data_IF_798957805945
#
_entry.id   IF_798957805945
#
_cell.length_a   1.000
_cell.length_b   1.000
_cell.length_c   1.000
_cell.angle_alpha   90.00
_cell.angle_beta   90.00
_cell.angle_gamma   90.00
#
_symmetry.space_group_name_H-M   'P 1'
#
loop_
_entity.id
_entity.type
_entity.pdbx_description
1 polymer ?
#
# COMPACT_ATOMS: atom_id res chain seq x y z
N UNK A 1 23.37 -6.71 -23.02
CA UNK A 1 23.64 -7.92 -22.37
C UNK A 1 22.39 -8.85 -23.53
N UNK A 2 21.42 -8.69 -23.59
CA UNK A 2 20.58 -8.94 -24.14
C UNK A 2 20.67 -8.92 -25.94
N UNK A 3 21.33 -7.93 -26.48
CA UNK A 3 21.11 -8.29 -27.96
C UNK A 3 23.18 -8.32 -28.34
N UNK A 4 23.86 -8.13 -27.70
CA UNK A 4 25.16 -9.16 -27.71
C UNK A 4 25.13 -10.79 -27.80
N UNK A 5 24.10 -11.12 -27.18
CA UNK A 5 23.49 -12.59 -27.34
C UNK A 5 22.29 -12.91 -28.19
N UNK A 6 21.86 -11.54 -28.80
CA UNK A 6 20.93 -12.04 -30.26
C UNK A 6 22.01 -12.02 -31.37
N UNK A 7 23.14 -11.18 -31.18
CA UNK A 7 24.07 -10.93 -32.56
C UNK A 7 25.15 -12.21 -32.81
N UNK A 8 25.24 -13.17 -31.15
CA UNK A 8 25.66 -13.96 -31.21
C UNK A 8 25.26 -15.43 -32.11
N UNK A 9 23.60 -15.29 -31.40
CA UNK A 9 22.73 -16.46 -32.54
C UNK A 9 22.64 -15.90 -34.04
N UNK A 10 22.45 -14.87 -34.39
CA UNK A 10 22.33 -14.43 -35.74
C UNK A 10 23.98 -15.12 -36.45
N UNK A 11 25.25 -14.47 -35.58
CA UNK A 11 26.39 -15.26 -36.44
C UNK A 11 26.56 -16.56 -36.62
N UNK A 12 25.87 -16.84 -35.62
CA UNK A 12 26.04 -18.89 -35.36
C UNK A 12 24.98 -19.34 -36.39
N UNK A 13 23.44 -18.53 -36.57
CA UNK A 13 22.74 -19.07 -37.96
C UNK A 13 23.66 -18.89 -39.19
N UNK A 14 24.27 -17.50 -39.71
CA UNK A 14 25.25 -16.94 -40.92
C UNK A 14 25.92 -18.52 -41.04
N UNK A 15 26.97 -18.75 -39.99
CA UNK A 15 28.34 -19.08 -39.99
C UNK A 15 27.66 -20.64 -40.29
N UNK A 16 26.45 -21.74 -39.94
CA UNK A 16 25.73 -22.58 -40.59
C UNK A 16 25.62 -22.09 -42.04
N UNK A 17 25.07 -21.31 -42.35
CA UNK A 17 24.54 -20.91 -43.57
C UNK A 17 25.69 -21.18 -44.62
N UNK A 18 26.90 -20.49 -44.30
CA UNK A 18 28.08 -20.72 -44.61
C UNK A 18 28.58 -21.64 -45.58
N UNK A 19 28.57 -22.94 -44.84
CA UNK A 19 29.22 -24.33 -45.00
C UNK A 19 28.04 -25.05 -46.03
N UNK A 20 28.48 -25.43 -46.87
CA UNK A 20 28.05 -26.11 -47.71
C UNK A 20 27.32 -27.39 -47.45
N UNK A 21 27.40 -27.75 -46.64
CA UNK A 21 26.68 -29.75 -45.94
C UNK A 21 26.12 -29.42 -44.62
N UNK A 22 25.18 -28.38 -44.11
CA UNK A 22 24.19 -28.60 -42.86
C UNK A 22 22.92 -28.96 -43.22
N UNK A 23 22.65 -29.80 -42.24
CA UNK A 23 21.00 -30.71 -42.15
C UNK A 23 20.29 -30.00 -41.46
N UNK A 24 19.05 -30.31 -41.56
CA UNK A 24 18.31 -29.83 -40.14
C UNK A 24 17.97 -29.71 -39.39
N UNK A 25 19.01 -31.36 -38.94
CA UNK A 25 19.28 -31.24 -37.39
C UNK A 25 20.35 -30.39 -36.81
N UNK A 26 21.41 -29.77 -37.35
CA UNK A 26 22.07 -28.87 -37.09
C UNK A 26 21.49 -27.47 -36.75
N UNK A 27 20.45 -26.95 -37.80
CA UNK A 27 19.89 -26.12 -37.58
C UNK A 27 18.59 -26.13 -36.23
N UNK A 28 18.05 -27.50 -36.11
CA UNK A 28 17.50 -27.44 -34.94
C UNK A 28 18.15 -27.70 -33.81
N UNK A 29 19.47 -28.27 -33.87
CA UNK A 29 20.38 -28.07 -32.75
C UNK A 29 20.71 -26.73 -32.26
N UNK A 30 20.83 -25.80 -32.59
CA UNK A 30 21.28 -24.33 -32.52
C UNK A 30 20.36 -23.69 -32.00
N UNK A 31 19.29 -23.64 -33.01
CA UNK A 31 17.49 -23.10 -32.26
C UNK A 31 17.36 -23.50 -30.97
N UNK A 32 17.48 -24.79 -31.02
CA UNK A 32 16.82 -25.09 -29.68
C UNK A 32 17.88 -25.03 -28.39
N UNK A 33 19.39 -24.72 -29.18
CA UNK A 33 20.06 -24.30 -27.72
C UNK A 33 20.15 -22.95 -27.71
N UNK A 34 19.83 -22.58 -28.47
CA UNK A 34 19.87 -20.91 -28.35
C UNK A 34 18.23 -20.35 -27.43
N UNK A 35 16.98 -21.32 -27.20
CA UNK A 35 16.37 -21.03 -26.73
C UNK A 35 16.38 -22.15 -25.74
N UNK A 36 16.54 -22.46 -25.84
CA UNK A 36 16.97 -23.07 -23.78
C UNK A 36 17.82 -21.94 -23.31
N UNK A 37 19.20 -21.79 -23.75
CA UNK A 37 20.24 -20.71 -23.08
C UNK A 37 19.52 -19.52 -22.51
N UNK A 38 18.03 -19.13 -23.47
CA UNK A 38 17.60 -17.84 -23.34
C UNK A 38 16.28 -18.42 -21.82
N UNK A 39 15.84 -19.07 -22.21
CA UNK A 39 14.53 -19.79 -21.10
C UNK A 39 15.59 -19.95 -19.75
N UNK A 40 15.86 -20.37 -19.79
CA UNK A 40 16.94 -21.05 -18.52
C UNK A 40 17.06 -19.47 -17.81
N UNK A 41 18.11 -18.56 -18.68
CA UNK A 41 18.39 -17.14 -18.11
C UNK A 41 16.75 -16.46 -17.69
N UNK A 42 16.13 -16.55 -18.70
CA UNK A 42 14.90 -16.03 -18.34
C UNK A 42 14.02 -16.70 -17.15
N UNK A 43 14.19 -17.18 -16.48
CA UNK A 43 13.53 -18.34 -15.71
C UNK A 43 14.46 -18.37 -14.26
N UNK A 44 15.97 -17.96 -14.37
CA UNK A 44 16.64 -17.07 -13.43
C UNK A 44 16.40 -16.06 -13.16
N UNK A 45 16.32 -14.98 -14.20
CA UNK A 45 15.54 -13.94 -13.69
C UNK A 45 14.96 -13.36 -13.16
N UNK A 46 13.30 -14.49 -13.97
CA UNK A 46 12.13 -14.13 -13.10
C UNK A 46 11.67 -14.68 -11.51
N UNK A 47 12.98 -16.04 -11.38
CA UNK A 47 12.63 -16.63 -10.18
C UNK A 47 13.76 -15.85 -9.19
N UNK A 48 14.74 -15.42 -9.13
CA UNK A 48 15.88 -14.82 -8.42
C UNK A 48 16.05 -13.55 -8.42
N UNK A 49 15.35 -12.43 -9.23
CA UNK A 49 15.09 -11.49 -9.12
C UNK A 49 13.75 -10.74 -9.20
N UNK A 50 12.54 -11.47 -9.31
CA UNK A 50 11.09 -11.65 -9.65
C UNK A 50 10.77 -9.96 -10.18
N UNK A 51 11.26 -10.79 -11.32
CA UNK A 51 11.62 -9.15 -12.45
C UNK A 51 9.99 -9.48 -13.20
N UNK A 52 9.04 -8.24 -13.50
CA UNK A 52 8.04 -8.39 -14.54
C UNK A 52 8.41 -8.32 -15.80
N UNK A 53 7.33 -8.67 -16.65
CA UNK A 53 7.44 -9.02 -18.10
C UNK A 53 7.76 -7.67 -18.60
N UNK A 54 7.14 -6.52 -18.36
CA UNK A 54 7.15 -5.24 -18.55
C UNK A 54 8.60 -4.85 -18.16
N UNK A 55 9.44 -4.93 -16.75
CA UNK A 55 10.95 -4.66 -16.59
C UNK A 55 11.65 -5.20 -17.62
N UNK A 56 11.95 -6.72 -18.03
CA UNK A 56 12.87 -7.46 -18.67
C UNK A 56 12.60 -6.76 -20.30
N UNK A 57 11.32 -6.26 -20.93
CA UNK A 57 11.02 -5.49 -22.08
C UNK A 57 11.48 -4.14 -22.01
N UNK A 58 11.17 -3.41 -21.19
CA UNK A 58 11.86 -2.20 -21.01
C UNK A 58 13.78 -2.21 -21.36
N UNK A 59 14.23 -3.05 -20.94
CA UNK A 59 15.95 -3.25 -21.11
C UNK A 59 16.83 -1.91 -20.33
N UNK A 60 16.35 -1.04 -19.17
CA UNK A 60 16.25 -0.42 -17.75
C UNK A 60 16.89 -1.82 -17.34
N UNK A 61 17.95 -1.99 -17.16
CA UNK A 61 18.24 -3.05 -15.91
C UNK A 61 17.23 -2.52 -14.95
N UNK A 62 16.13 -3.04 -14.45
CA UNK A 62 15.56 -2.33 -13.28
C UNK A 62 16.35 -2.59 -11.89
N UNK A 63 16.51 -1.10 -11.47
CA UNK A 63 17.53 -1.02 -10.49
C UNK A 63 16.39 -1.24 -9.71
N UNK A 64 16.57 -2.83 -8.95
CA UNK A 64 16.12 -3.51 -8.03
C UNK A 64 16.37 -2.72 -7.08
N UNK A 65 17.42 -2.00 -6.88
CA UNK A 65 17.51 -1.01 -5.57
C UNK A 65 17.44 0.18 -5.97
N UNK A 66 16.98 0.72 -6.23
CA UNK A 66 15.99 2.07 -6.21
C UNK A 66 16.27 2.94 -5.06
N UNK A 67 16.23 3.89 -4.84
CA UNK A 67 16.10 4.50 -3.17
C UNK A 67 14.77 3.99 -2.69
N UNK A 68 13.25 4.36 -3.42
CA UNK A 68 11.81 4.06 -3.16
C UNK A 68 12.29 2.85 -2.37
N UNK A 69 12.54 1.46 -3.66
CA UNK A 69 12.78 0.02 -3.24
C UNK A 69 13.86 -0.63 -2.11
N UNK A 70 14.75 0.75 -1.74
CA UNK A 70 15.64 0.45 -0.67
C UNK A 70 14.94 0.80 0.83
N UNK A 71 13.87 2.04 1.04
CA UNK A 71 13.62 2.06 2.12
C UNK A 71 12.01 1.38 2.32
N UNK A 72 11.46 0.84 1.02
CA UNK A 72 10.27 -0.58 1.46
C UNK A 72 10.63 -1.06 1.81
N UNK A 73 12.09 -2.32 1.44
CA UNK A 73 12.87 -3.02 1.83
C UNK A 73 13.37 -2.85 3.50
N UNK A 74 13.89 -1.50 4.09
CA UNK A 74 14.04 -1.38 5.16
C UNK A 74 12.73 -1.29 6.07
N UNK A 75 11.74 -0.58 5.49
CA UNK A 75 10.91 -0.97 6.61
C UNK A 75 9.94 -2.70 6.50
N UNK A 76 10.03 -3.10 5.64
CA UNK A 76 9.70 -4.23 5.71
C UNK A 76 10.61 -5.33 6.58
N UNK A 77 11.64 -5.24 6.71
CA UNK A 77 12.48 -5.87 7.81
C UNK A 77 12.16 -5.38 9.21
N UNK A 78 12.28 -4.49 9.42
CA UNK A 78 11.89 -4.22 10.51
C UNK A 78 10.51 -3.71 11.05
N UNK A 79 9.47 -4.04 10.43
CA UNK A 79 8.22 -4.41 10.95
C UNK A 79 7.92 -6.03 10.74
N UNK A 80 9.02 -6.60 10.23
CA UNK A 80 9.44 -8.00 10.62
C UNK A 80 7.87 -8.45 8.94
N UNK A 81 7.46 -7.88 8.54
CA UNK A 81 6.97 -8.31 6.73
C UNK A 81 7.39 -8.88 6.09
N UNK A 82 8.70 -8.54 5.38
CA UNK A 82 9.71 -9.78 5.41
C UNK A 82 9.42 -10.09 3.46
N UNK A 83 8.93 -9.68 2.94
CA UNK A 83 8.35 -10.02 1.45
C UNK A 83 9.15 -10.87 0.76
N UNK A 84 10.24 -10.55 0.88
CA UNK A 84 11.30 -11.51 0.11
C UNK A 84 11.78 -11.18 -1.14
N UNK A 85 11.57 -9.75 -1.61
CA UNK A 85 12.17 -8.87 -2.75
C UNK A 85 12.04 -7.76 -2.50
N UNK A 86 12.87 -6.49 -2.63
CA UNK A 86 14.06 -6.98 -2.67
C UNK A 86 15.01 -7.53 -2.01
N UNK A 87 16.10 -8.54 -1.59
CA UNK A 87 16.85 -9.09 -0.91
C UNK A 87 18.56 -8.57 -1.30
N UNK A 88 19.43 -8.41 -0.15
CA UNK A 88 20.64 -8.20 -0.05
C UNK A 88 21.12 -9.90 -0.53
N UNK A 89 21.68 -9.80 -1.90
CA UNK A 89 22.29 -11.21 -2.36
C UNK A 89 23.88 -10.81 -1.66
N UNK A 90 24.31 -9.75 -1.51
CA UNK A 90 25.85 -9.91 -1.03
C UNK A 90 26.35 -10.11 0.05
N UNK A 91 27.28 -11.11 0.62
CA UNK A 91 27.51 -11.33 2.04
C UNK A 91 27.42 -10.09 2.89
N UNK A 92 28.28 -8.99 3.00
CA UNK A 92 28.78 -7.73 4.00
C UNK A 92 26.90 -7.14 3.89
N UNK A 93 26.09 -7.35 2.74
CA UNK A 93 24.43 -6.76 3.18
C UNK A 93 23.51 -7.73 3.89
N UNK A 94 23.96 -8.96 4.07
CA UNK A 94 23.83 -9.76 4.81
C UNK A 94 23.54 -9.50 6.48
N UNK A 95 24.99 -9.47 6.63
CA UNK A 95 25.20 -8.95 7.79
C UNK A 95 24.83 -7.91 8.47
N UNK A 96 24.92 -7.05 7.37
CA UNK A 96 24.47 -5.45 7.82
C UNK A 96 22.77 -5.78 7.96
N UNK A 97 22.46 -6.36 7.39
CA UNK A 97 20.49 -6.67 7.74
C UNK A 97 20.24 -7.11 8.92
N UNK A 98 21.36 -8.10 9.20
CA UNK A 98 21.09 -8.92 10.42
C UNK A 98 21.15 -7.43 11.55
N UNK A 99 22.32 -7.27 11.69
CA UNK A 99 22.49 -5.93 12.73
C UNK A 99 21.31 -4.87 13.20
N UNK A 100 20.83 -4.59 11.42
CA UNK A 100 20.13 -3.31 11.27
C UNK A 100 18.43 -4.65 11.91
N UNK A 101 18.30 -5.46 11.25
CA UNK A 101 17.35 -5.77 12.25
C UNK A 101 17.33 -5.96 13.64
N UNK A 102 18.30 -6.89 14.26
CA UNK A 102 18.69 -6.41 15.72
C UNK A 102 18.10 -5.52 16.37
N UNK A 103 18.91 -4.11 16.01
CA UNK A 103 18.36 -2.80 16.87
C UNK A 103 16.87 -1.92 16.21
N UNK A 104 16.65 -2.36 14.91
CA UNK A 104 15.33 -2.08 14.37
C UNK A 104 14.08 -2.42 15.10
N UNK A 105 14.16 -4.00 14.78
CA UNK A 105 12.85 -4.34 15.45
C UNK A 105 12.46 -3.95 17.08
N UNK A 106 13.36 -3.66 17.74
CA UNK A 106 13.32 -3.43 19.35
C UNK A 106 12.56 -1.82 18.97
N UNK A 107 13.27 -1.15 18.71
CA UNK A 107 13.23 0.13 18.39
C UNK A 107 11.65 0.48 17.79
N UNK A 108 11.45 -0.27 16.65
CA UNK A 108 10.29 -0.43 16.21
C UNK A 108 8.94 -0.35 17.09
N UNK A 109 9.36 -1.45 18.02
CA UNK A 109 8.19 -1.98 19.05
C UNK A 109 7.73 -0.53 19.93
N UNK A 110 9.04 -0.14 20.34
CA UNK A 110 9.18 0.79 21.40
C UNK A 110 7.85 2.03 20.54
N UNK A 111 8.20 2.55 19.12
CA UNK A 111 7.93 3.47 18.22
C UNK A 111 6.09 3.52 18.39
N UNK A 112 5.84 1.88 17.82
CA UNK A 112 4.55 1.85 17.63
C UNK A 112 3.85 1.98 18.31
N UNK A 113 4.60 1.35 19.99
CA UNK A 113 3.68 1.38 21.10
C UNK A 113 3.31 2.99 21.98
N UNK A 114 4.17 3.87 21.45
CA UNK A 114 4.07 5.25 22.01
C UNK A 114 3.03 6.48 20.65
N UNK A 115 3.32 5.79 19.31
CA UNK A 115 2.62 5.85 18.61
C UNK A 115 0.66 5.99 18.88
N UNK A 116 0.77 4.59 19.24
CA UNK A 116 -0.47 3.42 20.05
C UNK A 116 -1.27 4.35 21.50
N UNK A 117 -0.37 4.92 21.92
CA UNK A 117 -0.86 5.62 23.17
C UNK A 117 -1.65 7.41 22.21
N UNK A 118 -0.34 8.20 21.57
CA UNK A 118 -0.70 9.17 21.53
C UNK A 118 -1.93 9.00 20.46
N UNK A 119 -2.06 7.94 19.42
CA UNK A 119 -3.36 7.87 18.67
C UNK A 119 -4.38 7.50 19.65
N UNK A 120 -4.68 6.93 20.88
CA UNK A 120 -5.60 6.41 21.72
C UNK A 120 -6.29 7.71 22.51
N UNK A 121 -5.36 8.53 23.01
CA UNK A 121 -5.70 9.64 23.48
C UNK A 121 -6.02 10.57 22.12
N UNK A 122 -5.55 10.95 21.22
CA UNK A 122 -6.03 11.42 20.38
C UNK A 122 -7.91 11.24 20.01
N UNK A 123 -7.45 10.26 19.58
CA UNK A 123 -9.31 9.64 19.33
C UNK A 123 -10.23 9.68 20.46
N UNK A 124 -9.85 9.75 21.72
CA UNK A 124 -10.62 9.38 23.25
C UNK A 124 -10.78 11.31 22.99
N UNK A 125 -9.81 12.17 22.79
CA UNK A 125 -10.27 13.39 23.18
C UNK A 125 -11.39 14.03 21.88
N UNK A 126 -10.97 13.58 20.58
CA UNK A 126 -11.44 13.68 19.36
C UNK A 126 -12.58 13.14 19.82
N UNK A 127 -12.96 12.39 20.42
CA UNK A 127 -14.63 11.24 20.58
C UNK A 127 -15.25 12.38 22.04
N UNK A 128 -14.37 12.76 22.47
CA UNK A 128 -15.08 13.45 23.72
C UNK A 128 -15.74 15.07 23.17
N UNK A 129 -14.59 15.67 22.38
CA UNK A 129 -14.89 16.74 21.60
C UNK A 129 -16.09 16.89 20.94
N UNK A 130 -16.07 15.91 20.02
CA UNK A 130 -17.42 15.38 19.28
C UNK A 130 -18.73 15.04 19.66
N UNK A 131 -18.67 14.68 21.47
CA UNK A 131 -19.84 14.32 21.90
C UNK A 131 -20.39 15.64 22.75
N UNK A 132 -19.24 16.04 23.49
CA UNK A 132 -19.94 17.73 23.86
C UNK A 132 -19.58 18.57 22.57
N UNK A 133 -19.72 18.76 21.78
CA UNK A 133 -20.40 19.54 20.30
C UNK A 133 -21.60 19.05 19.75
N UNK A 134 -21.92 17.58 20.40
CA UNK A 134 -23.14 17.03 20.17
C UNK A 134 -23.98 17.43 20.88
N UNK A 135 -23.46 17.16 22.40
CA UNK A 135 -24.54 17.51 23.38
C UNK A 135 -24.80 19.70 23.68
N UNK A 136 -23.72 20.30 23.11
CA UNK A 136 -24.12 21.73 22.89
C UNK A 136 -25.29 21.69 22.05
N UNK A 137 -24.75 21.37 20.44
CA UNK A 137 -25.83 21.39 19.91
C UNK A 137 -27.44 21.10 20.16
N UNK A 138 -27.45 20.07 20.77
CA UNK A 138 -28.75 19.54 21.49
C UNK A 138 -29.21 20.50 22.32
N UNK A 139 -28.40 21.05 23.34
CA UNK A 139 -28.75 22.08 24.36
C UNK A 139 -29.15 23.25 23.83
N UNK A 140 -28.80 23.94 22.84
CA UNK A 140 -28.79 25.11 21.95
C UNK A 140 -30.26 24.84 21.49
N UNK A 141 -30.57 23.67 20.60
CA UNK A 141 -31.91 23.21 19.99
C UNK A 141 -32.96 23.10 21.18
N UNK A 142 -32.58 22.67 22.85
CA UNK A 142 -34.41 22.48 22.97
C UNK A 142 -34.14 24.25 23.79
N UNK A 143 -32.67 25.18 24.55
CA UNK A 143 -33.39 26.42 24.47
C UNK A 143 -34.10 27.75 23.45
N UNK A 144 -34.31 27.37 22.06
CA UNK A 144 -34.34 28.00 20.96
C UNK A 144 -36.41 27.38 20.81
N UNK A 145 -36.12 26.00 21.73
CA UNK A 145 -37.59 25.32 21.21
C UNK A 145 -38.27 25.78 22.52
N UNK A 146 -37.23 25.84 23.84
CA UNK A 146 -38.44 26.76 25.18
C UNK A 146 -38.44 27.96 24.74
N UNK A 147 -37.67 28.81 24.54
CA UNK A 147 -37.48 30.50 24.37
C UNK A 147 -39.34 31.03 22.93
N UNK A 148 -39.45 30.05 22.10
CA UNK A 148 -40.79 29.92 21.49
C UNK A 148 -41.70 29.73 22.22
N UNK A 149 -41.66 28.56 22.73
CA UNK A 149 -42.57 28.49 23.55
C UNK A 149 -43.46 29.55 24.47
N UNK A 150 -42.72 30.24 25.25
CA UNK A 150 -43.08 30.68 26.19
C UNK A 150 -42.98 32.62 25.73
N UNK A 151 -42.58 32.81 24.47
CA UNK A 151 -43.08 33.74 23.37
C UNK A 151 -44.47 33.65 23.03
N UNK A 152 -44.85 32.32 22.31
CA UNK A 152 -46.48 31.87 22.02
C UNK A 152 -46.85 31.99 22.92
N UNK A 153 -47.41 31.39 24.36
CA UNK A 153 -47.75 31.46 25.42
C UNK A 153 -48.24 32.99 25.81
N UNK A 154 -46.96 34.02 26.02
CA UNK A 154 -47.45 34.88 26.40
C UNK A 154 -48.18 36.06 25.04
N UNK A 155 -47.55 36.17 24.14
CA UNK A 155 -48.53 36.10 22.81
C UNK A 155 -50.21 35.83 22.54
N UNK A 156 -50.35 34.60 23.33
CA UNK A 156 -52.46 33.89 23.25
C UNK A 156 -52.64 34.54 24.98
N UNK A 157 -51.79 34.60 25.34
CA UNK A 157 -52.51 35.70 26.99
C UNK A 157 -52.65 36.83 26.53
N UNK A 158 -52.11 37.42 25.97
CA UNK A 158 -52.54 39.29 25.40
C UNK A 158 -53.17 39.23 24.32
N UNK A 159 -54.03 38.34 23.38
CA UNK A 159 -54.79 38.15 22.92
C UNK A 159 -56.31 38.18 23.44
N UNK A 160 -56.52 37.34 24.60
CA UNK A 160 -57.18 37.32 25.51
C UNK A 160 -57.75 35.59 25.38
N UNK A 161 -57.25 34.78 25.05
CA UNK A 161 -57.21 33.21 25.11
C UNK A 161 -56.67 33.21 26.59
N UNK A 162 -57.92 32.96 27.40
CA UNK A 162 -57.48 32.74 28.81
C UNK A 162 -58.47 32.02 30.08
N UNK A 163 -58.33 31.07 29.87
CA UNK A 163 -58.89 30.39 31.17
C UNK A 163 -60.06 29.01 30.96
N UNK A 164 -60.28 28.79 29.53
CA UNK A 164 -61.58 27.76 29.23
C UNK A 164 -61.47 27.05 27.97
N UNK A 165 -59.66 26.53 27.59
CA UNK A 165 -59.63 25.80 27.27
C UNK A 165 -59.29 24.25 27.74
N UNK A 166 -60.32 23.35 27.74
CA UNK A 166 -60.51 22.10 27.80
C UNK A 166 -59.74 21.29 26.96
N UNK A 167 -58.47 20.84 27.11
CA UNK A 167 -58.41 19.80 25.99
C UNK A 167 -58.92 18.74 26.24
N UNK A 168 -59.57 18.39 25.36
CA UNK A 168 -60.67 17.46 24.91
C UNK A 168 -59.32 16.58 24.13
N UNK A 169 -58.69 15.82 24.64
CA UNK A 169 -58.52 14.32 24.75
C UNK A 169 -59.53 13.50 24.03
N UNK A 170 -59.17 13.74 22.21
CA UNK A 170 -59.71 12.78 21.52
C UNK A 170 -58.87 11.43 21.89
N UNK A 171 -59.71 10.75 22.40
CA UNK A 171 -58.94 8.73 22.68
C UNK A 171 -59.96 8.54 21.08
N UNK A 172 -58.46 8.03 20.43
CA UNK A 172 -58.94 7.12 19.48
C UNK A 172 -57.30 6.48 19.84
#
# INVERSE_FOLDING_TARGET
MIYSRQDEFVNSLIRLASVNTTGRVDWELVAQQHLHNMSDQLFVAFEKYFLTSNEVKKNATAEIWSFSTAIFFAVTVVTTIGYGNPVPVTNVGRIVCIMFSLFGIPLTLVTIADLGKFLSEHLVWMYGNYLKLKHFLRARRRGERKERREHVCEHCQRHGIGHDMHVIEEQR
#
